data_IF_111830765131
#
_entry.id   IF_111830765131
#
_cell.length_a   1.000
_cell.length_b   1.000
_cell.length_c   1.000
_cell.angle_alpha   90.00
_cell.angle_beta   90.00
_cell.angle_gamma   90.00
#
_symmetry.space_group_name_H-M   'P 1'
#
loop_
_entity.id
_entity.type
_entity.pdbx_description
1 polymer ?
#
# COMPACT_ATOMS: atom_id res chain seq x y z
N UNK A 1 -13.39 -6.72 -10.23
CA UNK A 1 -12.09 -6.06 -9.30
C UNK A 1 -11.93 -4.94 -9.67
N UNK A 2 -11.48 -3.91 -9.16
CA UNK A 2 -11.17 -2.30 -9.32
C UNK A 2 -10.28 -2.10 -10.06
N UNK A 3 -9.81 -1.32 -11.08
CA UNK A 3 -9.15 -0.82 -11.87
C UNK A 3 -7.60 -0.49 -10.91
N UNK A 4 -6.62 -0.65 -11.39
CA UNK A 4 -5.13 -0.57 -10.41
C UNK A 4 -4.98 1.32 -11.04
N UNK A 5 -5.30 1.78 -9.87
CA UNK A 5 -4.63 3.65 -9.63
C UNK A 5 -3.78 3.81 -8.13
N UNK A 6 -3.00 4.68 -9.08
CA UNK A 6 -1.97 4.94 -7.28
C UNK A 6 -2.70 5.33 -5.97
N UNK A 7 -4.04 5.89 -6.18
CA UNK A 7 -4.90 6.28 -4.89
C UNK A 7 -5.69 5.21 -4.83
N UNK A 8 -5.88 4.05 -5.74
CA UNK A 8 -6.18 3.03 -4.96
C UNK A 8 -5.53 2.24 -3.50
N UNK A 9 -4.33 2.14 -4.01
CA UNK A 9 -3.11 1.57 -3.49
C UNK A 9 -2.76 2.55 -2.31
N UNK A 10 -3.05 3.72 -2.21
CA UNK A 10 -2.70 4.75 -1.52
C UNK A 10 -3.43 4.43 -0.35
N UNK A 11 -5.00 4.57 -0.70
CA UNK A 11 -6.35 4.05 0.49
C UNK A 11 -5.96 2.88 0.84
N UNK A 12 -5.73 1.65 0.17
CA UNK A 12 -5.80 0.01 0.77
C UNK A 12 -4.21 0.26 1.62
N UNK A 13 -2.89 1.34 1.42
CA UNK A 13 -1.92 0.75 2.54
C UNK A 13 -2.66 1.83 3.74
N UNK A 14 -3.65 2.98 3.91
CA UNK A 14 -3.75 4.04 4.93
C UNK A 14 -4.53 2.43 5.77
N UNK A 15 -5.13 1.56 5.01
CA UNK A 15 -6.21 1.14 5.95
C UNK A 15 -5.64 -0.45 5.89
N UNK A 16 -4.54 -0.37 5.81
CA UNK A 16 -3.91 -1.91 6.67
C UNK A 16 -3.38 -1.77 7.76
N UNK A 17 -3.87 -2.94 7.77
CA UNK A 17 -3.84 -3.37 9.48
C UNK A 17 -2.96 -4.54 9.67
N UNK A 18 -2.62 -5.21 10.93
CA UNK A 18 -2.17 -6.58 11.52
C UNK A 18 -3.08 -7.52 11.72
N UNK A 19 -4.14 -7.68 11.29
CA UNK A 19 -5.08 -8.58 10.84
C UNK A 19 -4.94 -9.57 9.44
N UNK A 20 -4.56 -10.89 9.86
CA UNK A 20 -4.61 -11.53 8.44
C UNK A 20 -5.09 -11.59 7.60
N UNK A 21 -6.70 -10.88 7.57
CA UNK A 21 -7.68 -10.81 6.30
C UNK A 21 -7.41 -9.29 5.64
N UNK A 22 -6.93 -8.14 6.33
CA UNK A 22 -6.19 -7.19 5.96
C UNK A 22 -4.71 -7.22 4.91
N UNK A 23 -3.72 -8.20 5.32
CA UNK A 23 -2.35 -8.25 4.70
C UNK A 23 -3.50 -9.55 3.71
N UNK A 24 -3.74 -10.43 3.56
CA UNK A 24 -4.63 -11.46 2.87
C UNK A 24 -5.03 -10.74 1.81
N UNK A 25 -5.74 -9.97 1.69
CA UNK A 25 -6.40 -9.00 0.65
C UNK A 25 -6.27 -7.89 -0.04
N UNK A 26 -5.13 -7.09 0.53
CA UNK A 26 -4.00 -6.46 0.02
C UNK A 26 -2.87 -7.41 -0.77
N UNK A 27 -2.60 -8.15 -0.16
CA UNK A 27 -1.54 -9.50 -0.97
C UNK A 27 -2.39 -9.81 -2.39
N UNK A 28 -3.56 -10.44 -2.34
CA UNK A 28 -4.02 -10.68 -3.49
C UNK A 28 -4.33 -9.59 -4.53
N UNK A 29 -5.03 -8.29 -3.85
CA UNK A 29 -4.66 -7.54 -4.71
C UNK A 29 -3.99 -6.79 -5.64
N UNK A 30 -2.48 -6.86 -4.88
CA UNK A 30 -1.00 -6.70 -5.21
C UNK A 30 -0.87 -7.93 -6.96
N UNK A 31 -0.84 -9.24 -6.30
CA UNK A 31 -0.85 -10.20 -7.45
C UNK A 31 -1.57 -9.99 -8.16
N UNK A 32 -3.18 -9.70 -8.17
CA UNK A 32 -4.07 -9.69 -9.32
C UNK A 32 -3.28 -8.89 -10.53
N UNK A 33 -3.23 -7.01 -9.65
CA UNK A 33 -2.27 -6.34 -10.68
C UNK A 33 -1.37 -6.32 -10.72
N UNK A 34 -0.41 -7.81 -10.99
CA UNK A 34 1.30 -7.49 -11.17
C UNK A 34 1.74 -7.00 -12.38
N UNK A 35 0.67 -6.59 -13.43
CA UNK A 35 1.47 -6.12 -14.42
C UNK A 35 1.91 -4.47 -14.37
N UNK A 36 1.15 -3.51 -13.14
CA UNK A 36 1.41 -2.63 -12.51
C UNK A 36 2.52 -2.45 -11.18
N UNK A 37 3.52 -3.40 -11.11
CA UNK A 37 4.65 -3.82 -10.46
C UNK A 37 5.39 -2.43 -9.71
N UNK A 38 5.58 -1.92 -11.21
CA UNK A 38 6.92 -0.76 -10.67
C UNK A 38 6.49 0.52 -10.39
N UNK A 39 5.26 1.10 -10.76
CA UNK A 39 4.42 2.01 -10.03
C UNK A 39 4.19 1.70 -8.66
N UNK A 40 3.51 0.43 -8.51
CA UNK A 40 3.08 0.02 -6.97
C UNK A 40 4.02 0.29 -5.96
N UNK A 41 5.57 -0.54 -6.32
CA UNK A 41 6.70 -0.24 -5.55
C UNK A 41 7.03 1.21 -5.06
N UNK A 42 6.93 1.80 -6.23
CA UNK A 42 6.84 3.41 -6.01
C UNK A 42 6.33 4.24 -5.18
N UNK A 43 5.29 3.82 -5.29
CA UNK A 43 4.01 4.25 -4.10
C UNK A 43 4.00 3.70 -2.37
N UNK A 44 4.47 2.20 -2.82
CA UNK A 44 4.97 1.76 -1.76
C UNK A 44 6.25 2.50 -0.93
N UNK A 45 7.51 2.39 -0.98
CA UNK A 45 8.50 3.25 -0.86
C UNK A 45 7.99 4.63 -0.20
N UNK A 46 7.45 5.73 -0.98
CA UNK A 46 6.79 6.44 -0.41
C UNK A 46 6.18 6.02 0.34
N UNK A 47 5.02 5.77 0.52
CA UNK A 47 4.04 5.53 1.39
C UNK A 47 4.93 5.18 2.72
N UNK A 48 6.01 4.31 2.80
CA UNK A 48 6.74 3.90 3.69
C UNK A 48 7.79 4.80 4.32
N UNK A 49 8.07 6.02 3.56
CA UNK A 49 8.86 7.25 4.09
C UNK A 49 7.82 8.24 4.91
N UNK A 50 7.21 8.40 4.37
CA UNK A 50 5.98 9.19 4.43
C UNK A 50 5.70 9.19 6.43
N UNK A 51 5.27 7.61 6.75
CA UNK A 51 5.06 7.18 7.88
C UNK A 51 6.27 6.82 8.64
N UNK A 52 7.67 6.74 8.10
CA UNK A 52 8.61 6.86 9.23
C UNK A 52 9.01 8.30 9.71
N UNK A 53 8.55 9.47 8.91
CA UNK A 53 8.38 10.65 9.04
C UNK A 53 7.43 11.22 9.92
N UNK A 54 6.41 10.66 10.28
CA UNK A 54 5.47 10.88 10.99
C UNK A 54 5.87 10.57 12.11
N UNK A 55 6.39 9.39 12.15
CA UNK A 55 7.35 8.54 13.56
C UNK A 55 7.92 9.23 14.32
N UNK A 56 8.94 9.47 13.33
CA UNK A 56 10.15 10.94 14.15
C UNK A 56 9.79 12.27 14.28
N UNK A 57 8.85 12.45 13.70
CA UNK A 57 8.17 14.16 14.38
C UNK A 57 7.11 13.45 15.85
N UNK A 58 7.07 12.57 16.21
CA UNK A 58 6.10 12.36 17.36
C UNK A 58 7.00 11.96 18.29
N UNK A 59 8.01 11.49 18.37
CA UNK A 59 9.13 11.63 19.40
C UNK A 59 10.10 13.08 19.45
#
# INVERSE_FOLDING_TARGET
MSAFSEEALEKKLSELSNSQQSVQTLSLWLIHHHKHLRPMVTVWERELERKKKHLKSTN
#
